data_IF_468509460038
#
_entry.id   IF_468509460038
#
_cell.length_a   1.000
_cell.length_b   1.000
_cell.length_c   1.000
_cell.angle_alpha   90.00
_cell.angle_beta   90.00
_cell.angle_gamma   90.00
#
_symmetry.space_group_name_H-M   'P 1'
#
loop_
_entity.id
_entity.type
_entity.pdbx_description
1 polymer ?
#
# COMPACT_ATOMS: atom_id res chain seq x y z
N UNK A 1 -5.56 -57.17 35.96
CA UNK A 1 -6.62 -55.39 35.70
C UNK A 1 -6.25 -55.37 36.83
N UNK A 2 -4.93 -54.78 37.78
CA UNK A 2 -5.19 -53.71 38.78
C UNK A 2 -4.86 -52.18 37.63
N UNK A 3 -5.59 -51.34 38.60
CA UNK A 3 -5.66 -49.84 38.30
C UNK A 3 -4.75 -49.17 39.27
N UNK A 4 -3.75 -49.06 38.77
CA UNK A 4 -3.16 -47.95 39.60
C UNK A 4 -3.75 -46.45 39.91
N UNK A 5 -3.82 -46.48 41.18
CA UNK A 5 -4.52 -45.46 41.93
C UNK A 5 -3.25 -44.47 42.43
N UNK A 6 -3.24 -43.01 41.42
CA UNK A 6 -2.29 -42.41 41.62
C UNK A 6 -2.41 -41.41 43.34
N UNK A 7 -1.02 -41.28 43.93
CA UNK A 7 -1.90 -40.92 45.15
C UNK A 7 -1.74 -39.23 44.82
N UNK A 8 -2.91 -38.80 46.00
CA UNK A 8 -3.08 -37.34 46.01
C UNK A 8 -2.00 -36.61 45.78
N UNK A 9 -1.78 -35.35 44.94
CA UNK A 9 -0.62 -34.45 45.10
C UNK A 9 -0.97 -33.91 46.29
N UNK A 10 0.33 -33.46 47.08
CA UNK A 10 0.48 -33.07 47.89
C UNK A 10 0.39 -31.53 48.06
N UNK A 11 0.17 -30.83 48.79
CA UNK A 11 -0.45 -29.74 48.83
C UNK A 11 0.90 -28.09 49.05
N UNK A 12 2.19 -29.38 48.56
CA UNK A 12 3.25 -28.18 48.51
C UNK A 12 3.36 -28.24 46.45
N UNK A 13 3.01 -29.32 46.08
CA UNK A 13 3.07 -29.50 44.50
C UNK A 13 1.95 -28.99 44.34
N UNK A 14 0.75 -28.64 44.53
CA UNK A 14 -0.17 -27.92 44.29
C UNK A 14 0.16 -26.27 44.59
N UNK A 15 0.54 -25.93 45.62
CA UNK A 15 1.33 -24.86 45.76
C UNK A 15 2.40 -24.24 44.66
N UNK A 16 3.16 -25.29 44.31
CA UNK A 16 4.27 -24.94 43.04
C UNK A 16 3.78 -25.21 42.14
N UNK A 17 2.73 -25.63 41.41
CA UNK A 17 1.49 -25.15 40.23
C UNK A 17 1.17 -23.96 39.92
N UNK A 18 1.12 -23.57 40.95
CA UNK A 18 0.07 -22.10 41.08
C UNK A 18 1.61 -20.82 41.44
N UNK A 19 2.69 -21.17 41.56
CA UNK A 19 4.01 -20.18 41.73
C UNK A 19 4.67 -20.07 40.42
N UNK A 20 4.83 -21.11 39.49
CA UNK A 20 5.10 -21.55 38.16
C UNK A 20 4.59 -20.54 37.21
N UNK A 21 3.35 -20.29 37.47
CA UNK A 21 2.73 -19.74 36.39
C UNK A 21 2.75 -17.84 36.84
N UNK A 22 3.13 -17.37 37.98
CA UNK A 22 3.57 -16.30 37.98
C UNK A 22 4.73 -15.65 38.22
N UNK A 23 5.93 -16.42 37.09
CA UNK A 23 7.11 -15.62 36.46
C UNK A 23 6.62 -14.86 35.44
N UNK A 24 6.23 -13.68 35.47
CA UNK A 24 6.05 -13.09 34.51
C UNK A 24 7.48 -13.35 33.23
N UNK A 25 6.68 -14.28 32.26
CA UNK A 25 7.57 -13.72 30.90
C UNK A 25 7.49 -12.36 30.54
N UNK A 26 8.48 -11.77 30.86
CA UNK A 26 8.81 -10.59 30.10
C UNK A 26 8.61 -11.02 28.70
N UNK A 27 7.43 -10.52 27.96
CA UNK A 27 7.18 -9.76 26.73
C UNK A 27 8.36 -9.18 26.88
N UNK A 28 9.37 -9.63 26.37
CA UNK A 28 10.99 -8.53 26.12
C UNK A 28 9.55 -7.31 24.86
N UNK A 29 9.37 -6.31 25.86
CA UNK A 29 8.75 -5.04 25.19
C UNK A 29 9.45 -4.99 23.81
N UNK A 30 8.51 -5.64 22.66
CA UNK A 30 9.01 -5.20 21.73
C UNK A 30 8.98 -3.80 21.18
N UNK A 31 9.84 -3.39 21.04
CA UNK A 31 10.23 -2.00 20.54
C UNK A 31 9.22 -1.25 20.32
N UNK A 32 8.33 -0.22 20.64
CA UNK A 32 7.33 0.53 20.02
C UNK A 32 7.16 0.51 18.98
N UNK A 33 5.85 -0.76 18.26
CA UNK A 33 6.73 -0.70 17.04
C UNK A 33 5.55 0.34 15.92
N UNK A 34 5.59 1.56 16.52
CA UNK A 34 5.61 3.15 15.89
C UNK A 34 6.05 4.28 16.70
N UNK A 35 7.44 3.47 16.81
CA UNK A 35 8.14 5.31 17.41
C UNK A 35 8.15 6.41 15.75
N UNK A 36 7.63 7.23 15.98
CA UNK A 36 7.58 8.19 14.47
C UNK A 36 9.03 8.92 14.94
N UNK A 37 9.71 9.01 13.67
CA UNK A 37 10.66 9.53 13.56
C UNK A 37 10.64 10.88 12.22
N UNK A 38 11.15 12.05 12.13
CA UNK A 38 11.85 12.71 11.10
C UNK A 38 13.15 12.62 10.30
N UNK A 39 13.79 11.62 11.04
CA UNK A 39 15.04 10.95 10.50
C UNK A 39 14.80 10.19 9.55
N UNK A 40 15.74 10.04 8.33
CA UNK A 40 15.36 8.77 7.35
C UNK A 40 16.68 7.85 8.14
N UNK A 41 15.88 6.94 8.23
CA UNK A 41 16.92 5.53 8.08
C UNK A 41 18.71 5.51 8.12
N UNK A 42 19.15 5.58 8.63
CA UNK A 42 20.67 5.77 8.47
C UNK A 42 21.08 4.47 7.27
N UNK A 43 20.87 3.25 7.49
CA UNK A 43 20.39 2.25 6.69
C UNK A 43 20.50 2.26 4.95
N UNK A 44 19.61 3.23 4.70
CA UNK A 44 18.88 3.81 3.91
C UNK A 44 19.75 4.45 3.25
N UNK A 45 20.38 5.41 3.42
CA UNK A 45 21.30 6.33 3.27
C UNK A 45 22.69 6.20 2.95
N UNK A 46 23.06 4.80 3.63
CA UNK A 46 24.30 4.08 3.25
C UNK A 46 24.52 3.16 2.30
N UNK A 47 22.96 2.45 1.91
CA UNK A 47 22.79 1.95 0.59
C UNK A 47 22.94 2.58 -0.28
N UNK A 48 22.00 4.02 -0.68
CA UNK A 48 21.88 5.05 -1.86
C UNK A 48 23.39 5.37 -2.24
N UNK A 49 24.40 5.45 -1.03
CA UNK A 49 26.06 5.68 -1.15
C UNK A 49 26.58 4.35 -2.02
N UNK A 50 26.67 3.09 -1.64
CA UNK A 50 27.15 1.98 -1.96
C UNK A 50 26.72 1.99 -3.38
N UNK A 51 25.72 2.20 -3.71
CA UNK A 51 24.93 2.15 -5.10
C UNK A 51 25.69 3.40 -5.76
N UNK A 52 25.88 4.01 -5.72
CA UNK A 52 26.69 5.31 -6.53
C UNK A 52 27.71 5.10 -6.46
N UNK A 53 28.62 3.97 -5.93
CA UNK A 53 30.07 3.43 -6.20
C UNK A 53 30.52 3.27 -7.59
N UNK A 54 29.97 2.40 -8.37
CA UNK A 54 30.37 2.49 -9.69
C UNK A 54 30.36 3.57 -10.41
N UNK A 55 29.71 4.50 -10.31
CA UNK A 55 29.84 5.52 -11.23
C UNK A 55 30.54 6.67 -10.13
N UNK A 56 31.40 6.74 -9.52
CA UNK A 56 32.16 7.62 -8.59
C UNK A 56 33.84 6.90 -8.30
N UNK A 57 34.15 5.88 -8.01
CA UNK A 57 34.66 5.12 -8.28
C UNK A 57 35.56 4.41 -9.43
N UNK A 58 36.89 4.12 -9.88
CA UNK A 58 37.26 3.38 -10.82
C UNK A 58 37.16 2.08 -10.33
N UNK A 59 37.36 0.84 -11.25
CA UNK A 59 36.95 -0.45 -10.88
C UNK A 59 38.16 -1.21 -9.85
N UNK A 60 39.44 -0.44 -9.99
CA UNK A 60 40.32 -0.94 -9.11
C UNK A 60 40.35 -0.21 -7.45
N UNK A 61 39.72 1.14 -7.31
CA UNK A 61 39.20 1.66 -6.26
C UNK A 61 38.07 0.81 -5.63
N UNK A 62 36.96 0.38 -6.18
CA UNK A 62 36.19 -0.23 -5.65
C UNK A 62 36.59 -1.80 -5.06
N UNK A 63 37.75 -2.60 -6.20
CA UNK A 63 37.68 -3.48 -5.15
C UNK A 63 38.55 -3.52 -3.85
N UNK A 64 39.26 -2.35 -4.21
CA UNK A 64 40.23 -2.29 -2.63
C UNK A 64 39.04 -1.79 -1.37
N UNK A 65 38.23 -0.40 -1.96
CA UNK A 65 36.87 -0.68 -0.94
C UNK A 65 36.18 -1.74 -0.14
N UNK A 66 35.68 -2.96 -1.08
CA UNK A 66 35.06 -4.07 -0.87
C UNK A 66 35.93 -4.61 -0.37
N UNK A 67 37.25 -4.57 -0.21
CA UNK A 67 38.03 -5.58 0.90
C UNK A 67 38.17 -4.88 2.15
N UNK A 68 37.76 -3.78 2.52
CA UNK A 68 37.71 -3.26 3.56
C UNK A 68 36.81 -2.87 4.57
N UNK A 69 35.53 -2.75 3.60
CA UNK A 69 34.60 -2.23 4.28
C UNK A 69 33.47 -3.75 5.24
N UNK A 70 33.28 -3.10 6.03
CA UNK A 70 31.96 -3.72 6.70
C UNK A 70 31.10 -4.85 6.46
N UNK A 71 30.56 -5.47 6.65
CA UNK A 71 29.27 -6.60 6.65
C UNK A 71 28.39 -5.70 6.31
N UNK A 72 27.60 -5.86 5.81
CA UNK A 72 26.52 -4.65 5.42
C UNK A 72 25.41 -5.46 5.01
N UNK A 73 24.36 -5.98 5.73
CA UNK A 73 23.48 -6.80 5.53
C UNK A 73 22.70 -6.93 4.72
N UNK A 74 21.81 -7.13 3.33
CA UNK A 74 21.90 -7.35 2.13
C UNK A 74 19.91 -6.74 2.24
N UNK A 75 19.47 -5.56 1.77
CA UNK A 75 18.05 -5.25 1.92
C UNK A 75 17.16 -6.26 1.03
N UNK A 76 16.44 -6.59 2.18
CA UNK A 76 15.14 -8.05 1.71
C UNK A 76 14.61 -7.02 0.65
N UNK A 77 14.33 -7.77 -0.61
CA UNK A 77 13.31 -7.89 -1.76
C UNK A 77 12.41 -7.48 -1.20
N UNK A 78 11.49 -6.10 -1.79
CA UNK A 78 10.59 -6.30 -1.40
C UNK A 78 9.21 -7.10 -1.21
N UNK A 79 7.96 -7.04 -0.57
CA UNK A 79 6.83 -8.26 -0.91
C UNK A 79 6.36 -7.90 -2.88
N UNK A 80 6.01 -8.86 -3.53
CA UNK A 80 5.68 -8.74 -4.44
C UNK A 80 4.34 -7.95 -4.54
N UNK A 81 3.88 -7.17 -5.33
CA UNK A 81 2.28 -6.72 -5.62
C UNK A 81 0.81 -7.67 -5.37
N UNK A 82 0.71 -7.72 -4.48
CA UNK A 82 -0.43 -8.38 -4.45
C UNK A 82 -1.72 -8.24 -5.40
N UNK A 83 -1.97 -8.97 -5.85
CA UNK A 83 -3.12 -9.18 -7.23
C UNK A 83 -3.95 -8.75 -7.32
N UNK A 84 -5.03 -8.03 -5.72
CA UNK A 84 -5.70 -7.66 -5.62
C UNK A 84 -5.72 -6.04 -5.82
N UNK A 85 -4.32 -5.77 -5.50
CA UNK A 85 -4.01 -4.01 -6.13
C UNK A 85 -3.82 -4.08 -7.39
N UNK A 86 -4.13 -4.95 -8.42
CA UNK A 86 -3.93 -4.97 -9.64
C UNK A 86 -4.68 -3.57 -10.59
N UNK A 87 -6.06 -4.27 -9.92
CA UNK A 87 -7.26 -3.65 -10.10
C UNK A 87 -7.77 -2.42 -9.24
N UNK A 88 -7.99 -1.18 -10.51
CA UNK A 88 -8.79 -0.22 -10.03
C UNK A 88 -10.10 0.23 -10.22
N UNK A 89 -10.89 0.16 -8.92
CA UNK A 89 -12.56 0.12 -9.47
C UNK A 89 -12.97 1.34 -10.20
N UNK A 90 -12.19 2.50 -10.29
CA UNK A 90 -12.44 3.19 -11.29
C UNK A 90 -12.59 3.29 -12.95
N UNK A 91 -12.05 1.71 -13.01
CA UNK A 91 -11.46 1.84 -14.36
C UNK A 91 -12.65 0.11 -14.92
N UNK A 92 -13.25 -0.27 -13.92
CA UNK A 92 -14.07 -1.04 -13.94
C UNK A 92 -15.03 -1.17 -14.73
N UNK A 93 -15.00 -1.75 -16.20
CA UNK A 93 -16.28 -1.63 -16.74
C UNK A 93 -17.91 -2.29 -16.03
N UNK A 94 -19.00 -0.74 -16.09
CA UNK A 94 -19.94 -1.47 -15.54
C UNK A 94 -20.95 -2.62 -16.01
N UNK A 95 -20.34 -2.44 -17.72
CA UNK A 95 -20.89 -3.62 -18.25
C UNK A 95 -21.06 -5.37 -17.97
N UNK A 96 -19.75 -5.61 -17.50
CA UNK A 96 -19.46 -6.79 -16.91
C UNK A 96 -19.96 -7.92 -15.70
N UNK A 97 -21.01 -6.99 -15.20
CA UNK A 97 -21.52 -7.35 -13.88
C UNK A 97 -22.91 -7.84 -14.39
N UNK A 98 -23.52 -7.64 -15.54
CA UNK A 98 -25.13 -8.07 -16.10
C UNK A 98 -25.17 -9.14 -16.52
N UNK A 99 -23.88 -9.92 -17.32
CA UNK A 99 -23.97 -10.92 -18.33
C UNK A 99 -23.78 -12.04 -17.66
N UNK A 100 -23.45 -12.52 -16.48
CA UNK A 100 -22.77 -13.75 -15.47
C UNK A 100 -23.56 -14.09 -14.78
N UNK A 101 -24.65 -13.36 -14.31
CA UNK A 101 -25.56 -13.58 -13.50
C UNK A 101 -27.10 -14.10 -13.67
N UNK A 102 -27.70 -15.11 -14.16
CA UNK A 102 -28.71 -15.45 -14.62
C UNK A 102 -29.92 -14.70 -13.96
N UNK A 103 -31.01 -13.98 -14.41
CA UNK A 103 -31.64 -12.78 -14.51
C UNK A 103 -32.75 -14.30 -13.85
N UNK A 104 -33.23 -14.48 -13.05
CA UNK A 104 -34.20 -15.06 -12.13
C UNK A 104 -35.28 -13.42 -11.57
N UNK A 105 -36.19 -13.58 -12.60
CA UNK A 105 -37.08 -12.60 -12.22
C UNK A 105 -37.60 -10.96 -12.36
N UNK A 106 -36.98 -10.27 -13.36
CA UNK A 106 -37.03 -9.03 -13.79
C UNK A 106 -37.08 -8.93 -14.92
N UNK A 107 -37.88 -9.19 -16.54
CA UNK A 107 -37.47 -8.98 -17.16
C UNK A 107 -37.77 -8.05 -18.26
N UNK A 108 -38.64 -6.59 -17.65
CA UNK A 108 -39.19 -5.63 -18.12
C UNK A 108 -39.10 -4.33 -17.13
N UNK A 109 -37.49 -4.57 -17.09
CA UNK A 109 -36.92 -2.93 -16.58
C UNK A 109 -35.81 -2.82 -17.15
N UNK A 110 -35.90 -2.06 -18.57
CA UNK A 110 -34.91 -1.11 -18.93
C UNK A 110 -33.97 -0.51 -17.53
N UNK A 111 -33.26 -1.13 -16.39
CA UNK A 111 -32.54 -0.11 -15.34
C UNK A 111 -32.50 1.14 -16.14
N UNK A 112 -33.45 2.01 -15.33
CA UNK A 112 -32.88 3.50 -15.06
C UNK A 112 -31.57 3.81 -14.00
N UNK A 113 -30.30 3.80 -14.75
CA UNK A 113 -29.51 3.77 -14.70
C UNK A 113 -28.07 3.02 -14.94
N UNK A 114 -28.24 2.38 -16.24
CA UNK A 114 -27.64 2.02 -16.87
C UNK A 114 -26.67 3.06 -17.83
N UNK A 115 -27.48 4.05 -17.65
CA UNK A 115 -26.37 5.74 -18.06
C UNK A 115 -25.96 6.27 -17.09
N UNK A 116 -25.66 5.72 -15.97
CA UNK A 116 -25.04 6.63 -14.73
C UNK A 116 -23.69 5.74 -14.92
N UNK A 117 -22.86 6.94 -15.40
CA UNK A 117 -21.33 7.03 -15.27
C UNK A 117 -20.85 6.47 -13.78
N UNK A 118 -21.44 6.91 -13.14
CA UNK A 118 -21.13 6.93 -11.30
C UNK A 118 -21.39 5.94 -10.14
N UNK A 119 -22.34 4.87 -11.37
CA UNK A 119 -22.61 3.39 -10.49
C UNK A 119 -21.12 2.56 -10.78
N UNK A 120 -20.37 2.06 -9.99
CA UNK A 120 -19.13 1.42 -10.17
C UNK A 120 -19.66 0.17 -9.17
N UNK A 121 -18.67 -1.03 -9.98
CA UNK A 121 -18.86 -2.22 -8.57
C UNK A 121 -18.50 -2.12 -7.18
N UNK A 122 -19.05 -3.14 -7.26
CA UNK A 122 -19.12 -3.22 -5.47
C UNK A 122 -17.20 -3.91 -5.11
N UNK A 123 -16.68 -3.15 -4.75
CA UNK A 123 -15.19 -3.02 -4.13
C UNK A 123 -14.62 -3.93 -2.94
N UNK A 124 -13.82 -4.90 -3.47
CA UNK A 124 -13.20 -5.82 -2.76
C UNK A 124 -12.91 -4.82 -1.52
N UNK A 125 -13.19 -5.61 -0.44
CA UNK A 125 -12.94 -4.79 1.59
C UNK A 125 -11.65 -4.72 1.50
N UNK A 126 -10.59 -4.94 0.87
CA UNK A 126 -8.98 -4.76 1.13
C UNK A 126 -8.37 -4.00 0.22
N UNK A 127 -9.32 -3.28 -0.85
CA UNK A 127 -9.06 -2.06 -1.92
C UNK A 127 -9.84 -0.87 -1.27
N UNK A 128 -10.33 -0.59 0.26
CA UNK A 128 -10.71 0.55 0.37
C UNK A 128 -9.55 0.92 0.98
N UNK A 129 -9.53 2.20 0.99
CA UNK A 129 -9.01 3.39 1.57
C UNK A 129 -7.67 3.67 0.79
N UNK A 130 -7.64 2.74 -0.14
CA UNK A 130 -6.18 2.85 -0.54
C UNK A 130 -6.18 3.92 -1.47
N UNK A 131 -5.28 4.63 -1.74
CA UNK A 131 -5.03 5.27 -3.06
C UNK A 131 -5.21 5.04 -4.46
N UNK A 132 -5.42 5.92 -4.83
CA UNK A 132 -5.80 5.53 -6.43
C UNK A 132 -5.15 6.92 -7.00
N UNK A 133 -4.31 6.41 -8.20
CA UNK A 133 -3.94 8.13 -8.73
C UNK A 133 -3.99 7.97 -10.37
N UNK A 134 -4.39 8.91 -11.13
CA UNK A 134 -4.35 8.68 -12.79
C UNK A 134 -3.48 9.29 -13.01
N UNK A 135 -2.63 9.12 -14.29
CA UNK A 135 -1.88 10.10 -14.80
C UNK A 135 -2.09 11.57 -14.91
N UNK A 136 -1.30 12.29 -14.87
CA UNK A 136 -1.01 14.06 -14.99
C UNK A 136 -1.28 14.11 -16.41
N UNK A 137 -2.48 15.11 -16.61
CA UNK A 137 -3.03 15.06 -17.46
C UNK A 137 -3.51 16.27 -17.90
N UNK A 138 -3.03 17.75 -18.35
CA UNK A 138 -3.36 19.04 -18.65
C UNK A 138 -3.12 19.44 -17.66
N UNK A 139 -2.13 19.38 -17.09
CA UNK A 139 -1.30 19.66 -15.67
C UNK A 139 -1.97 19.57 -14.42
N UNK A 140 -3.38 18.79 -14.62
CA UNK A 140 -3.95 18.19 -13.57
C UNK A 140 -3.73 17.18 -13.27
N UNK A 141 -3.51 16.41 -11.23
CA UNK A 141 -3.29 15.42 -10.96
C UNK A 141 -4.65 15.08 -10.15
N UNK A 142 -5.24 13.75 -10.39
CA UNK A 142 -6.65 13.01 -10.41
C UNK A 142 -5.83 12.18 -9.38
N UNK A 143 -6.36 11.95 -8.28
CA UNK A 143 -6.31 11.09 -7.08
C UNK A 143 -7.46 11.08 -6.16
N UNK A 144 -7.43 9.56 -6.24
CA UNK A 144 -9.07 9.31 -5.26
C UNK A 144 -8.88 7.51 -4.26
N UNK A 145 -9.83 7.80 -3.43
CA UNK A 145 -9.89 6.89 -2.65
C UNK A 145 -11.55 6.18 -2.34
N UNK A 146 -11.29 4.82 -2.57
CA UNK A 146 -13.14 4.14 -2.17
C UNK A 146 -13.03 4.07 -0.68
N UNK A 147 -14.34 4.47 0.04
CA UNK A 147 -14.18 4.39 1.37
C UNK A 147 -15.76 4.01 1.54
N UNK A 148 -16.32 3.12 2.82
CA UNK A 148 -17.48 2.58 2.91
C UNK A 148 -18.25 3.60 3.28
N UNK A 149 -19.10 4.08 3.14
CA UNK A 149 -20.55 5.00 3.96
C UNK A 149 -21.98 3.99 4.17
N UNK A 150 -21.51 3.34 5.51
CA UNK A 150 -22.63 2.41 6.21
C UNK A 150 -22.55 1.08 5.26
N UNK A 151 -23.34 0.61 4.03
CA UNK A 151 -24.04 -0.08 3.89
C UNK A 151 -23.17 0.14 1.75
N UNK A 152 -22.67 1.54 1.57
CA UNK A 152 -22.43 1.57 0.59
C UNK A 152 -21.09 2.11 0.69
N UNK A 153 -20.45 1.78 -0.90
CA UNK A 153 -19.52 2.63 -1.13
C UNK A 153 -19.05 3.93 -1.80
N UNK A 154 -18.37 4.45 -1.68
CA UNK A 154 -17.99 5.60 -2.19
C UNK A 154 -16.92 6.27 -2.79
N UNK A 155 -16.60 6.48 -4.02
CA UNK A 155 -15.45 6.63 -4.55
C UNK A 155 -15.21 7.91 -4.94
N UNK A 156 -14.26 8.65 -4.18
CA UNK A 156 -13.78 10.28 -3.91
C UNK A 156 -12.35 10.73 -5.11
N UNK A 157 -13.37 11.12 -6.15
CA UNK A 157 -11.69 11.61 -6.96
C UNK A 157 -11.87 13.54 -6.52
N UNK A 158 -10.50 13.50 -6.48
CA UNK A 158 -9.68 15.08 -6.29
C UNK A 158 -9.35 15.67 -7.38
N UNK A 159 -9.47 16.05 -7.68
CA UNK A 159 -8.52 17.16 -8.89
C UNK A 159 -7.61 18.39 -8.38
N UNK A 160 -6.40 18.36 -8.35
CA UNK A 160 -5.74 19.36 -8.28
C UNK A 160 -4.81 19.71 -9.44
N UNK A 161 -4.53 21.10 -9.57
CA UNK A 161 -3.82 21.54 -10.56
C UNK A 161 -2.41 21.84 -10.23
N UNK A 162 -1.44 20.82 -10.83
CA UNK A 162 0.15 20.83 -10.66
C UNK A 162 0.83 22.32 -11.16
N UNK A 163 2.05 22.52 -10.47
CA UNK A 163 2.49 23.67 -10.67
C UNK A 163 3.13 23.92 -11.85
N UNK A 164 3.29 22.97 -12.93
CA UNK A 164 3.38 23.42 -14.84
C UNK A 164 1.95 24.25 -15.27
N UNK A 165 0.53 23.95 -14.34
CA UNK A 165 -0.61 25.35 -15.00
C UNK A 165 -0.38 26.11 -13.70
N UNK A 166 0.16 26.23 -12.81
CA UNK A 166 0.19 27.30 -11.99
C UNK A 166 1.12 28.76 -12.48
N UNK A 167 2.58 27.88 -13.14
CA UNK A 167 2.82 28.36 -14.34
C UNK A 167 2.76 28.82 -15.74
N UNK A 168 1.36 29.02 -15.59
CA UNK A 168 0.98 29.06 -17.18
C UNK A 168 1.68 30.18 -17.72
N UNK A 169 2.90 30.33 -19.12
CA UNK A 169 2.96 30.98 -19.43
C UNK A 169 3.29 32.38 -19.28
N UNK A 170 4.53 31.96 -18.48
CA UNK A 170 5.34 33.65 -18.49
C UNK A 170 6.62 33.74 -19.67
N UNK A 171 6.29 32.97 -20.96
CA UNK A 171 7.80 32.89 -22.09
C UNK A 171 7.47 32.04 -23.36
N UNK A 172 6.25 33.00 -24.43
CA UNK A 172 6.49 33.12 -25.60
C UNK A 172 5.38 33.59 -25.91
N UNK A 173 4.72 34.77 -25.94
CA UNK A 173 4.17 35.51 -26.47
C UNK A 173 4.45 36.27 -27.19
N UNK A 174 5.98 36.58 -27.68
CA UNK A 174 6.39 37.39 -28.97
C UNK A 174 6.30 36.83 -30.16
N UNK A 175 5.40 36.89 -31.12
CA UNK A 175 5.41 36.42 -32.82
C UNK A 175 4.24 37.00 -33.06
N UNK A 176 4.48 37.85 -34.28
CA UNK A 176 3.12 38.43 -34.63
C UNK A 176 1.81 37.47 -35.25
N UNK A 177 1.14 37.44 -35.31
CA UNK A 177 -0.03 36.45 -35.74
C UNK A 177 0.05 36.31 -37.60
N UNK A 178 -0.20 35.42 -38.03
CA UNK A 178 0.01 34.91 -39.22
C UNK A 178 -0.75 35.68 -40.45
N UNK A 179 -0.44 36.29 -40.95
CA UNK A 179 -1.12 37.03 -42.30
C UNK A 179 -1.76 36.51 -42.87
N UNK A 180 -3.54 36.13 -43.20
CA UNK A 180 -4.25 35.48 -43.65
C UNK A 180 -4.25 35.94 -45.23
N UNK A 181 -4.08 34.80 -45.95
CA UNK A 181 -4.11 35.16 -47.64
C UNK A 181 -5.38 34.20 -47.80
#
# INVERSE_FOLDING_TARGET
NWIEVEASKTEQELKAEWAIGASPVAKQESADDASWTNLIPVPLTLYQYLEEFPHTFSQEQLHAYYQTAPYISSVPQPPALPRILDKVIVNAEPKKIWDDHQQVGWANATPAGLDDNSILAVPNHVVLNHLTASAIKNGTLGVGTTTRYRKKYITTMFFKPTLGDLVGDAGTATGPPPRRT
#
